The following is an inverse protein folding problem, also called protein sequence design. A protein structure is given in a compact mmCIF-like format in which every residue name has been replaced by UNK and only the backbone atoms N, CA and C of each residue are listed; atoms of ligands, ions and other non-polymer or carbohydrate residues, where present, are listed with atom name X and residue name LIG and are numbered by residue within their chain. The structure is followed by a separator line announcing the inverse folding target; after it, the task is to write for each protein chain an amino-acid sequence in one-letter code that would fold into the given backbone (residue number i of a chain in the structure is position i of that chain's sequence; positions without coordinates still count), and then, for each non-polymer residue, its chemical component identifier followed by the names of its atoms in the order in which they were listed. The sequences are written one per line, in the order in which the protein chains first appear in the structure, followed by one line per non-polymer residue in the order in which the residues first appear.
data_IF_471644777540
#
_entry.id   IF_471644777540
#
_cell.length_a   1.000
_cell.length_b   1.000
_cell.length_c   1.000
_cell.angle_alpha   90.00
_cell.angle_beta   90.00
_cell.angle_gamma   90.00
#
_symmetry.space_group_name_H-M   'P 1'
#
loop_
_entity.id
_entity.type
_entity.pdbx_description
1 polymer ?
#
# COMPACT_ATOMS: atom_id res chain seq x y z
N UNK A 1 -17.04 -8.20 3.88
CA UNK A 1 -17.32 -6.64 3.89
C UNK A 1 -16.64 -5.77 2.96
N UNK A 2 -16.91 -5.18 2.26
CA UNK A 2 -15.81 -4.14 1.71
C UNK A 2 -16.03 -2.77 3.24
N UNK A 3 -14.61 -2.34 3.04
CA UNK A 3 -13.89 -0.85 3.92
C UNK A 3 -15.09 -0.08 3.73
N UNK A 4 -15.78 0.72 4.67
CA UNK A 4 -16.96 2.02 4.22
C UNK A 4 -16.16 3.38 3.91
N UNK A 5 -14.72 3.45 4.15
CA UNK A 5 -13.62 4.73 3.96
C UNK A 5 -12.50 3.75 2.98
N UNK A 6 -13.22 3.06 2.21
CA UNK A 6 -12.72 2.73 0.39
C UNK A 6 -12.00 4.12 -0.31
N UNK A 7 -11.23 4.06 -0.98
CA UNK A 7 -10.74 5.03 -1.93
C UNK A 7 -10.10 6.37 -1.13
N UNK A 8 -10.61 6.47 0.23
CA UNK A 8 -10.17 7.42 0.97
C UNK A 8 -8.26 7.82 1.04
N UNK A 9 -7.54 8.77 0.78
CA UNK A 9 -6.55 9.26 1.04
C UNK A 9 -5.63 8.81 2.51
N UNK A 10 -4.89 8.06 2.18
CA UNK A 10 -4.44 7.65 3.80
C UNK A 10 -2.95 7.72 3.73
N UNK A 11 -2.27 8.07 4.79
CA UNK A 11 -0.77 7.81 5.26
C UNK A 11 -0.38 6.90 5.89
N UNK A 12 -1.02 6.37 6.64
CA UNK A 12 -1.04 4.87 7.68
C UNK A 12 -1.92 3.96 7.73
N UNK A 13 -1.49 2.63 7.94
CA UNK A 13 -2.24 1.62 7.79
C UNK A 13 -3.57 1.70 8.40
N UNK A 14 -3.30 2.34 9.86
CA UNK A 14 -4.35 2.78 10.67
C UNK A 14 -5.36 3.43 10.56
N UNK A 15 -4.81 4.03 9.62
CA UNK A 15 -6.33 5.04 9.16
C UNK A 15 -7.41 4.04 8.26
N UNK A 16 -7.09 3.07 7.98
CA UNK A 16 -8.19 2.43 6.99
C UNK A 16 -8.66 1.08 7.60
N UNK A 17 -9.84 1.51 7.92
CA UNK A 17 -11.64 -0.28 8.08
C UNK A 17 -10.06 -1.54 7.75
N UNK A 18 -9.26 -1.36 6.53
CA UNK A 18 -8.32 -2.77 6.20
C UNK A 18 -7.43 -2.26 5.69
N UNK A 19 -6.81 -1.65 4.61
CA UNK A 19 -5.73 -1.60 4.78
C UNK A 19 -5.18 -0.32 3.79
N UNK A 20 -4.13 0.29 4.03
CA UNK A 20 -3.41 1.33 3.04
C UNK A 20 -3.02 1.35 2.15
N UNK A 21 -2.87 1.35 1.29
CA UNK A 21 -2.04 0.91 -0.52
C UNK A 21 -1.78 1.78 -1.44
N UNK A 22 -0.55 2.39 -1.42
CA UNK A 22 0.31 3.40 -2.46
C UNK A 22 -0.27 2.58 -4.00
N UNK A 23 -0.68 3.46 -4.73
CA UNK A 23 -0.57 3.46 -5.86
C UNK A 23 0.59 3.70 -6.50
N UNK A 24 1.58 3.03 -6.73
CA UNK A 24 2.96 2.76 -7.35
C UNK A 24 3.08 2.33 -8.90
N UNK A 25 3.67 3.42 -9.75
CA UNK A 25 4.04 3.19 -10.81
C UNK A 25 4.67 1.91 -11.26
N UNK A 26 5.06 0.85 -12.20
CA UNK A 26 5.49 0.03 -12.83
C UNK A 26 6.94 0.09 -12.35
N UNK A 27 7.60 0.87 -12.23
CA UNK A 27 9.45 1.36 -11.74
C UNK A 27 9.48 1.50 -10.93
N UNK A 28 8.59 2.08 -9.96
CA UNK A 28 8.82 2.59 -8.61
C UNK A 28 8.45 0.69 -7.43
N UNK A 29 7.24 -0.06 -7.90
CA UNK A 29 7.53 -1.20 -7.67
C UNK A 29 8.55 -2.42 -8.18
N UNK A 30 9.07 -1.94 -9.43
CA UNK A 30 10.31 -2.80 -9.43
C UNK A 30 11.36 -2.09 -8.87
N UNK A 31 11.52 -1.12 -8.23
CA UNK A 31 12.74 -0.54 -7.36
C UNK A 31 12.58 -1.21 -5.77
N UNK A 32 11.58 -1.20 -5.56
CA UNK A 32 10.62 -1.66 -3.95
C UNK A 32 11.19 -3.12 -4.09
N UNK A 33 10.98 -3.78 -5.10
CA UNK A 33 11.28 -5.32 -5.61
C UNK A 33 12.63 -5.44 -5.25
N UNK A 34 13.53 -4.59 -6.04
CA UNK A 34 15.40 -5.09 -5.98
C UNK A 34 15.59 -4.25 -4.51
N UNK A 35 14.86 -4.27 -3.37
CA UNK A 35 15.58 -3.58 -2.23
C UNK A 35 15.84 -2.34 -2.29
N UNK A 36 15.21 -1.49 -3.71
CA UNK A 36 15.51 -0.20 -3.63
C UNK A 36 15.41 0.84 -2.64
N UNK A 37 15.31 2.08 -2.35
CA UNK A 37 15.03 3.09 -1.47
C UNK A 37 13.36 3.00 -1.02
N UNK A 38 13.15 3.03 0.31
CA UNK A 38 11.83 3.69 0.69
C UNK A 38 11.23 5.13 -0.04
N UNK A 39 9.91 4.55 -0.82
CA UNK A 39 9.06 5.67 -0.99
C UNK A 39 8.30 6.72 -0.46
N UNK A 40 8.65 7.90 -0.42
CA UNK A 40 7.35 8.70 0.40
C UNK A 40 6.25 8.99 -0.27
N UNK A 41 5.17 8.25 -0.19
CA UNK A 41 4.00 8.47 -1.07
C UNK A 41 2.82 8.29 0.39
N UNK A 42 1.80 8.77 -0.36
CA UNK A 42 0.36 9.00 0.14
C UNK A 42 -0.31 7.40 -0.69
N UNK A 43 -1.18 6.62 0.36
CA UNK A 43 -1.81 5.56 -0.16
C UNK A 43 -3.43 6.17 -0.14
N UNK A 44 -4.08 4.80 -0.51
CA UNK A 44 -5.64 4.40 -0.58
C UNK A 44 -6.34 4.05 0.36
N UNK A 45 -7.07 3.92 0.69
CA UNK A 45 -7.52 2.78 2.07
C UNK A 45 -8.47 1.66 0.65
N UNK A 46 -7.91 0.68 1.12
CA UNK A 46 -8.57 -0.60 -0.15
C UNK A 46 -9.73 -0.59 0.30
N UNK A 47 -10.91 -1.33 -0.28
CA UNK A 47 -12.48 -1.96 -0.18
C UNK A 47 -12.05 -3.29 0.58
N UNK A 48 -10.89 -4.11 -0.04
CA UNK A 48 -11.01 -5.46 0.90
C UNK A 48 -9.61 -5.47 1.09
N UNK A 49 -9.25 -6.43 1.76
CA UNK A 49 -8.23 -7.12 2.14
C UNK A 49 -7.59 -7.56 1.20
N UNK A 50 -6.78 -7.31 0.37
CA UNK A 50 -6.03 -8.15 -0.70
C UNK A 50 -5.20 -9.10 -0.04
N UNK A 51 -5.53 -10.73 -0.61
CA UNK A 51 -5.17 -11.64 0.17
C UNK A 51 -4.22 -12.29 -0.95
N UNK A 52 -3.86 -12.03 -1.98
CA UNK A 52 -2.89 -12.15 -3.07
C UNK A 52 -2.08 -11.26 -3.90
N UNK A 53 -1.47 -11.43 -3.78
CA UNK A 53 0.16 -11.02 -5.21
C UNK A 53 0.78 -10.07 -4.24
N UNK A 54 1.96 -9.14 -4.53
CA UNK A 54 2.50 -7.94 -4.14
C UNK A 54 1.53 -6.39 -3.62
N UNK A 55 1.80 -6.41 -2.57
CA UNK A 55 0.87 -5.12 -2.45
C UNK A 55 1.73 -3.85 -1.60
N UNK A 56 1.57 -2.59 -2.06
CA UNK A 56 2.93 -1.40 -1.30
C UNK A 56 1.81 -0.92 -0.23
N UNK A 57 1.69 -1.61 0.94
CA UNK A 57 1.34 -0.95 1.82
C UNK A 57 2.20 0.21 2.45
N UNK A 58 1.62 1.00 2.65
CA UNK A 58 2.22 2.52 3.24
C UNK A 58 1.42 2.27 4.82
N UNK A 59 3.03 2.41 5.23
CA UNK A 59 2.83 2.87 6.90
C UNK A 59 4.35 4.30 6.57
N UNK A 60 3.47 5.11 7.94
CA UNK A 60 3.97 6.65 8.09
C UNK A 60 4.41 7.23 6.92
N UNK A 61 3.47 6.94 5.69
CA UNK A 61 3.79 7.77 4.94
C UNK A 61 4.81 7.59 3.73
N UNK A 62 5.48 6.49 3.95
CA UNK A 62 6.29 5.60 2.83
C UNK A 62 6.05 4.38 2.76
N UNK A 63 6.43 3.87 1.48
CA UNK A 63 6.49 2.32 1.44
C UNK A 63 7.93 1.91 1.05
N UNK A 64 8.10 1.46 1.93
CA UNK A 64 9.67 0.66 2.52
C UNK A 64 9.82 -0.70 0.99
N UNK A 65 8.49 -1.19 1.29
CA UNK A 65 8.59 -2.83 0.43
C UNK A 65 7.31 -3.64 0.26
N UNK A 66 6.48 -4.07 -1.14
CA UNK A 66 6.01 -5.02 -1.00
C UNK A 66 5.19 -5.66 -0.44
N UNK A 67 4.24 -5.68 0.26
CA UNK A 67 4.03 -7.19 0.77
C UNK A 67 3.77 -7.74 0.35
N UNK A 68 4.02 -9.42 0.16
CA UNK A 68 3.61 -10.25 -0.79
C UNK A 68 3.19 -11.31 -0.69
N UNK A 69 1.48 -11.46 -0.63
CA UNK A 69 0.83 -12.86 0.00
C UNK A 69 0.96 -13.85 -0.90
N UNK A 70 1.08 -15.01 -0.80
CA UNK A 70 1.19 -16.07 -1.35
C UNK A 70 0.15 -17.28 -1.34
#
# INVERSE_FOLDING_TARGET
MPARDAGRICGDADECDSICLATLSQAQSDRLRRGGSNLSTLGRCAPVYPVFGCIPVVERGVVGRLLCLD
#
